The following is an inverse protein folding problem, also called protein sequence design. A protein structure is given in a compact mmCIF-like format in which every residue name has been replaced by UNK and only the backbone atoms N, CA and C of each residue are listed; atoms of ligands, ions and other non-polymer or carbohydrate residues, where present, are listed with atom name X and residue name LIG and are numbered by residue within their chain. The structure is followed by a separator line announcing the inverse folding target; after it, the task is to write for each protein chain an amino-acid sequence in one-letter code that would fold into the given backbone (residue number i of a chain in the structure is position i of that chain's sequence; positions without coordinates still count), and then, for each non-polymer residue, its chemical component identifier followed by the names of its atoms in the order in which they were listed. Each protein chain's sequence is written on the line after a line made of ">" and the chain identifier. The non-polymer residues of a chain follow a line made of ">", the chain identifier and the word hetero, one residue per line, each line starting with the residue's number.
data_IF_650903968123
#
_entry.id   IF_650903968123
#
_cell.length_a   1.000
_cell.length_b   1.000
_cell.length_c   1.000
_cell.angle_alpha   90.00
_cell.angle_beta   90.00
_cell.angle_gamma   90.00
#
_symmetry.space_group_name_H-M   'P 1'
#
loop_
_entity.id
_entity.type
_entity.pdbx_description
1 polymer ?
#
# COMPACT_ATOMS: atom_id res chain seq x y z
N UNK A 1 -1.05 23.10 20.40
CA UNK A 1 -0.70 22.86 19.11
C UNK A 1 -0.26 21.60 18.76
N UNK A 2 -0.59 20.94 17.82
CA UNK A 2 0.23 19.75 17.20
C UNK A 2 1.12 20.48 16.56
N UNK A 3 2.46 20.15 16.95
CA UNK A 3 3.81 20.44 16.23
C UNK A 3 3.94 19.04 15.34
N UNK A 4 3.82 19.08 13.72
CA UNK A 4 3.87 17.91 13.40
C UNK A 4 5.73 18.03 13.07
N UNK A 5 5.85 16.53 12.79
CA UNK A 5 7.29 15.67 12.77
C UNK A 5 7.32 15.42 11.39
N UNK A 6 8.30 15.46 10.65
CA UNK A 6 8.83 14.68 9.54
C UNK A 6 7.98 13.50 9.24
N UNK A 7 7.91 12.60 10.31
CA UNK A 7 7.21 11.24 9.75
C UNK A 7 5.56 11.67 10.02
N UNK A 8 5.47 13.09 9.92
CA UNK A 8 3.49 13.32 9.34
C UNK A 8 3.81 13.22 8.19
N UNK A 9 4.50 13.55 7.18
CA UNK A 9 4.82 14.13 5.88
C UNK A 9 4.34 12.71 5.11
N UNK A 10 3.34 12.15 4.55
CA UNK A 10 3.01 10.62 4.13
C UNK A 10 3.46 10.97 2.50
N UNK A 11 4.21 12.14 2.14
CA UNK A 11 4.34 12.13 0.63
C UNK A 11 6.23 11.57 0.89
N UNK A 12 6.64 10.49 0.44
CA UNK A 12 7.89 10.21 0.67
C UNK A 12 8.81 11.06 0.03
N UNK A 13 8.36 11.69 -1.20
CA UNK A 13 9.53 12.47 -1.74
C UNK A 13 9.47 13.44 -1.60
N UNK A 14 8.74 14.00 -0.89
CA UNK A 14 8.50 15.43 -0.30
C UNK A 14 9.70 15.33 0.94
N UNK A 15 9.19 14.19 1.88
CA UNK A 15 9.66 13.58 2.92
C UNK A 15 10.96 13.85 3.04
N UNK A 16 11.35 13.00 1.81
CA UNK A 16 13.59 12.55 1.69
C UNK A 16 13.98 14.11 1.13
N UNK A 17 12.98 14.98 0.57
CA UNK A 17 13.54 16.43 0.30
C UNK A 17 13.41 17.60 1.80
N UNK A 18 12.36 17.16 2.33
CA UNK A 18 12.62 17.99 3.98
C UNK A 18 13.71 17.32 4.79
N UNK A 19 13.74 16.00 4.95
CA UNK A 19 15.01 15.71 5.37
C UNK A 19 16.31 15.95 5.36
N UNK A 20 16.67 16.42 3.73
CA UNK A 20 18.16 16.33 3.52
C UNK A 20 17.90 18.11 4.08
N UNK A 21 17.04 18.49 3.66
CA UNK A 21 17.14 20.39 4.32
C UNK A 21 17.34 20.17 6.04
N UNK A 22 17.11 19.50 6.86
CA UNK A 22 16.83 18.95 7.94
C UNK A 22 17.91 18.41 8.95
N UNK A 23 18.58 17.53 7.69
CA UNK A 23 20.27 17.16 8.10
C UNK A 23 21.72 17.97 7.76
N UNK A 24 21.15 19.03 7.14
CA UNK A 24 22.09 20.10 6.35
C UNK A 24 23.27 20.85 7.63
N UNK A 25 24.29 20.89 7.89
CA UNK A 25 25.06 21.02 8.19
C UNK A 25 25.66 22.85 8.27
N UNK A 26 25.93 22.89 7.44
CA UNK A 26 26.61 23.77 6.38
C UNK A 26 25.61 24.77 5.99
N UNK A 27 25.88 26.19 6.05
CA UNK A 27 24.64 27.07 4.74
C UNK A 27 24.86 27.04 3.48
N UNK A 28 25.75 26.62 3.08
CA UNK A 28 25.82 25.98 1.44
C UNK A 28 25.20 24.88 1.37
N UNK A 29 25.25 23.76 1.93
CA UNK A 29 23.90 22.24 1.82
C UNK A 29 22.89 22.76 2.44
N UNK A 30 22.57 23.61 3.39
CA UNK A 30 21.03 24.17 3.48
C UNK A 30 20.70 25.20 2.23
N UNK A 31 21.29 26.20 2.05
CA UNK A 31 20.52 26.45 0.24
C UNK A 31 20.89 25.51 -1.05
N UNK A 32 21.83 24.23 -0.92
CA UNK A 32 21.35 23.20 -1.97
C UNK A 32 20.57 22.28 -1.91
N UNK A 33 20.33 22.12 -0.26
CA UNK A 33 19.25 21.20 -0.29
C UNK A 33 17.45 21.86 -0.61
N UNK A 34 17.66 23.25 -0.61
CA UNK A 34 16.49 23.69 -0.86
C UNK A 34 16.12 24.12 -1.92
N UNK A 35 17.34 23.95 -3.34
CA UNK A 35 17.10 24.33 -4.43
C UNK A 35 15.64 23.57 -5.47
N UNK A 36 15.93 22.03 -5.00
CA UNK A 36 15.04 21.11 -5.52
C UNK A 36 13.32 21.79 -4.79
N UNK A 37 13.29 21.94 -4.39
CA UNK A 37 11.79 22.76 -3.48
C UNK A 37 11.60 24.17 -3.51
N UNK A 38 12.62 24.55 -4.49
CA UNK A 38 12.04 26.38 -4.24
C UNK A 38 10.67 26.47 -4.37
N UNK A 39 10.34 26.24 -5.50
CA UNK A 39 8.67 26.43 -6.23
C UNK A 39 7.78 26.10 -4.92
N UNK A 40 7.75 24.83 -4.13
CA UNK A 40 7.13 24.08 -3.59
C UNK A 40 7.06 25.42 -2.02
N UNK A 41 8.54 25.45 -2.09
CA UNK A 41 8.58 26.88 -0.34
C UNK A 41 7.74 28.30 -0.84
N UNK A 42 7.84 28.52 -1.90
CA UNK A 42 7.33 29.63 -2.55
C UNK A 42 6.09 29.37 -2.30
N UNK A 43 5.20 28.29 -2.91
CA UNK A 43 3.40 27.88 -2.79
C UNK A 43 3.07 27.70 -1.29
N UNK A 44 4.08 27.39 -0.57
CA UNK A 44 3.87 27.01 1.23
C UNK A 44 3.74 28.36 2.06
N UNK A 45 4.58 29.82 1.28
CA UNK A 45 4.88 30.52 2.19
C UNK A 45 5.98 30.64 2.72
N UNK A 46 7.14 30.07 2.53
CA UNK A 46 8.09 29.42 3.44
C UNK A 46 9.34 29.70 2.52
N UNK A 47 9.45 30.14 1.57
CA UNK A 47 10.37 30.76 1.13
C UNK A 47 11.32 31.71 1.60
N UNK A 48 12.41 32.11 1.74
CA UNK A 48 12.83 33.50 1.92
C UNK A 48 14.78 33.19 2.33
N UNK A 49 15.40 34.44 2.22
CA UNK A 49 16.77 34.20 2.20
C UNK A 49 17.19 33.64 3.64
N UNK A 50 18.11 32.57 3.34
CA UNK A 50 18.80 32.18 4.10
C UNK A 50 20.29 32.54 4.95
N UNK A 51 20.58 32.99 6.07
CA UNK A 51 21.87 34.01 6.30
C UNK A 51 22.33 33.18 7.00
N UNK A 52 22.17 32.17 7.61
CA UNK A 52 23.28 31.31 8.47
C UNK A 52 22.31 29.99 8.97
N UNK A 53 23.56 29.06 9.26
CA UNK A 53 22.90 27.24 9.41
C UNK A 53 21.58 27.65 10.95
N UNK A 54 21.58 28.53 11.37
CA UNK A 54 20.21 28.43 12.42
C UNK A 54 18.92 29.25 12.04
N UNK A 55 18.90 29.26 10.40
CA UNK A 55 17.88 29.63 9.13
C UNK A 55 17.07 28.27 9.51
N UNK A 56 17.49 27.05 9.83
CA UNK A 56 17.10 25.93 9.43
C UNK A 56 16.05 25.24 10.04
N UNK A 57 16.11 25.10 11.79
CA UNK A 57 15.49 24.72 12.26
C UNK A 57 14.10 25.31 12.20
N UNK A 58 13.96 26.61 11.85
CA UNK A 58 12.78 27.22 11.75
C UNK A 58 12.21 26.79 10.01
N UNK A 59 12.78 26.83 8.91
CA UNK A 59 12.56 26.56 7.78
C UNK A 59 11.72 25.30 8.04
N UNK A 60 12.13 24.30 8.07
CA UNK A 60 11.80 23.01 8.74
C UNK A 60 10.36 23.02 9.13
N UNK A 61 10.73 23.48 10.60
CA UNK A 61 9.18 23.78 11.63
C UNK A 61 7.65 24.44 10.38
N UNK A 62 8.68 25.59 9.52
CA UNK A 62 7.64 26.13 8.70
C UNK A 62 7.34 25.47 7.84
N UNK A 63 7.78 24.68 7.56
CA UNK A 63 7.53 23.34 6.43
C UNK A 63 6.47 22.24 6.44
N UNK A 64 6.95 21.81 7.61
CA UNK A 64 6.16 20.73 8.28
C UNK A 64 4.76 21.40 8.88
N UNK A 65 4.58 22.86 9.42
CA UNK A 65 3.54 23.10 9.65
C UNK A 65 2.30 23.74 8.73
N UNK A 66 3.15 24.16 7.23
CA UNK A 66 2.35 24.22 5.97
C UNK A 66 1.70 22.94 5.43
N UNK A 67 2.91 22.10 5.62
CA UNK A 67 2.65 20.23 4.86
C UNK A 67 1.27 19.94 5.67
N UNK A 68 1.66 19.94 6.67
CA UNK A 68 0.24 19.41 8.05
C UNK A 68 -0.59 19.66 8.15
N UNK A 69 -0.49 21.12 7.99
CA UNK A 69 -1.70 21.27 9.31
C UNK A 69 -2.27 22.32 8.06
N UNK A 70 -1.59 23.69 8.06
CA UNK A 70 -2.14 25.07 7.15
C UNK A 70 -2.84 24.40 6.06
N UNK A 71 -2.12 23.69 5.26
CA UNK A 71 -2.52 23.27 3.98
C UNK A 71 -4.04 22.81 3.50
N UNK A 72 -4.17 21.91 4.71
CA UNK A 72 -5.46 21.27 5.11
C UNK A 72 -6.90 21.35 6.55
N UNK A 73 -6.24 23.17 6.68
CA UNK A 73 -7.00 23.40 7.53
C UNK A 73 -8.63 24.25 7.21
N UNK A 74 -8.57 24.77 6.27
CA UNK A 74 -9.49 24.70 5.53
C UNK A 74 -10.26 23.50 5.66
N UNK A 75 -10.15 22.85 4.56
CA UNK A 75 -11.35 21.88 4.00
C UNK A 75 -11.65 20.91 5.61
N UNK A 76 -10.54 21.23 6.51
CA UNK A 76 -10.47 20.16 7.91
C UNK A 76 -11.69 21.12 8.80
N UNK A 77 -11.37 22.64 8.53
CA UNK A 77 -12.70 22.85 9.59
C UNK A 77 -14.32 22.80 9.11
N UNK A 78 -14.34 23.24 7.47
CA UNK A 78 -15.70 22.36 6.75
C UNK A 78 -16.20 21.08 7.02
N UNK A 79 -15.08 20.28 6.85
CA UNK A 79 -15.40 18.95 7.61
C UNK A 79 -16.33 18.77 8.99
N UNK A 80 -15.31 19.26 9.57
CA UNK A 80 -15.78 19.25 11.52
C UNK A 80 -17.20 20.17 11.13
N UNK A 81 -17.57 21.30 10.38
CA UNK A 81 -18.54 21.61 10.81
C UNK A 81 -19.86 20.84 10.03
N UNK A 82 -19.59 19.97 9.05
CA UNK A 82 -20.62 19.10 8.56
C UNK A 82 -20.70 18.07 9.57
N UNK A 83 -19.59 17.49 10.21
CA UNK A 83 -20.01 16.64 11.88
C UNK A 83 -20.84 17.45 12.47
N UNK A 84 -20.80 18.59 12.68
CA UNK A 84 -21.71 19.24 13.89
C UNK A 84 -22.76 19.07 13.07
N UNK A 85 -23.24 19.16 12.13
CA UNK A 85 -24.95 19.38 11.90
C UNK A 85 -25.97 18.60 11.96
N UNK A 86 -25.57 17.18 12.40
CA UNK A 86 -26.62 16.12 13.02
C UNK A 86 -25.91 15.92 14.07
N UNK A 87 -25.11 16.53 14.95
CA UNK A 87 -24.42 16.21 16.20
C UNK A 87 -23.66 14.97 16.22
N UNK A 88 -23.06 14.73 14.98
CA UNK A 88 -22.01 13.50 15.04
C UNK A 88 -20.45 13.76 15.48
N UNK A 89 -19.92 15.14 15.46
CA UNK A 89 -18.97 15.45 16.11
C UNK A 89 -19.14 15.16 17.53
N UNK A 90 -19.90 15.43 18.22
CA UNK A 90 -19.84 15.50 19.76
C UNK A 90 -20.04 14.04 20.02
N UNK A 91 -20.76 12.69 19.36
CA UNK A 91 -20.86 11.11 19.73
C UNK A 91 -19.33 11.13 19.40
N UNK A 92 -18.63 11.30 17.87
CA UNK A 92 -17.48 11.15 17.87
C UNK A 92 -16.08 11.41 19.03
N UNK A 93 -16.63 12.65 19.55
CA UNK A 93 -15.55 12.68 20.95
C UNK A 93 -16.20 12.02 22.20
N UNK A 94 -17.12 12.17 22.03
CA UNK A 94 -17.66 11.02 23.47
C UNK A 94 -17.30 9.68 23.14
N UNK A 95 -17.27 9.24 21.96
CA UNK A 95 -17.26 7.47 22.20
C UNK A 95 -15.91 7.50 20.89
N UNK A 96 -14.77 7.74 20.59
CA UNK A 96 -13.92 7.59 19.82
C UNK A 96 -13.70 5.76 19.17
N UNK A 97 -13.49 5.11 20.14
CA UNK A 97 -13.46 3.75 19.72
C UNK A 97 -14.30 2.89 18.74
N UNK A 98 -15.58 3.70 19.54
CA UNK A 98 -17.28 3.15 18.58
C UNK A 98 -17.06 3.78 17.06
N UNK A 99 -16.43 5.06 16.87
CA UNK A 99 -16.48 5.57 15.66
C UNK A 99 -15.01 5.01 14.31
N UNK A 100 -14.37 4.46 15.55
CA UNK A 100 -12.88 4.15 14.94
C UNK A 100 -12.89 3.54 13.28
N UNK A 101 -14.22 2.16 13.04
CA UNK A 101 -14.07 1.92 12.33
C UNK A 101 -14.37 2.39 11.45
N UNK A 102 -15.21 3.30 11.73
CA UNK A 102 -15.65 4.31 10.41
C UNK A 102 -14.83 5.33 9.60
N UNK A 103 -13.85 5.82 10.86
CA UNK A 103 -13.11 7.12 10.79
C UNK A 103 -11.83 6.90 10.38
N UNK A 104 -11.38 5.62 10.96
CA UNK A 104 -10.21 5.41 10.80
C UNK A 104 -9.83 4.01 9.72
N UNK A 105 -8.70 4.11 9.12
CA UNK A 105 -8.00 2.97 8.06
C UNK A 105 -8.20 1.79 9.80
N UNK A 106 -8.45 1.00 9.47
CA UNK A 106 -8.37 -0.61 10.35
C UNK A 106 -8.30 -1.46 9.08
N UNK A 107 -6.80 -1.59 8.48
CA UNK A 107 -6.56 -2.95 7.99
C UNK A 107 -6.67 -4.34 8.53
N UNK A 108 -7.81 -4.83 8.62
CA UNK A 108 -8.30 -6.29 8.46
C UNK A 108 -6.95 -7.17 8.79
N UNK A 109 -6.46 -7.59 9.32
CA UNK A 109 -5.55 -8.78 9.27
C UNK A 109 -5.60 -9.66 8.51
N UNK A 110 -5.15 -9.88 7.04
CA UNK A 110 -5.47 -10.73 6.34
C UNK A 110 -5.41 -12.25 6.38
N UNK A 111 -6.32 -13.00 6.20
CA UNK A 111 -6.19 -14.61 6.59
C UNK A 111 -6.00 -15.47 5.43
N UNK A 112 -5.91 -16.36 5.42
CA UNK A 112 -5.76 -17.64 4.32
C UNK A 112 -7.46 -17.43 3.80
N UNK A 113 -8.12 -17.54 4.17
CA UNK A 113 -9.87 -17.85 4.38
C UNK A 113 -9.99 -16.56 3.13
N UNK A 114 -9.62 -15.39 3.88
CA UNK A 114 -10.11 -14.27 3.35
C UNK A 114 -9.17 -13.76 2.15
N UNK A 115 -7.95 -14.37 2.20
CA UNK A 115 -7.21 -14.21 0.71
C UNK A 115 -8.27 -15.25 -0.21
N UNK A 116 -8.65 -16.24 0.12
CA UNK A 116 -8.85 -17.75 -0.94
C UNK A 116 -10.22 -17.06 -1.41
N UNK A 117 -11.46 -16.30 -0.16
CA UNK A 117 -12.52 -15.87 -0.67
C UNK A 117 -12.23 -14.68 -1.91
N UNK A 118 -11.27 -13.82 -1.79
CA UNK A 118 -11.17 -12.54 -2.98
C UNK A 118 -11.17 -13.61 -4.26
N UNK A 119 -10.38 -14.06 -4.42
CA UNK A 119 -10.09 -14.95 -5.42
C UNK A 119 -11.13 -15.71 -6.78
N UNK A 120 -11.74 -14.89 -7.77
CA UNK A 120 -12.69 -15.92 -8.81
C UNK A 120 -11.92 -16.73 -9.52
N UNK A 121 -12.35 -18.43 -9.32
CA UNK A 121 -11.44 -19.19 -10.11
C UNK A 121 -11.75 -19.19 -11.49
N UNK A 122 -11.25 -19.12 -12.66
CA UNK A 122 -11.64 -19.77 -14.17
C UNK A 122 -11.54 -20.87 -14.31
N UNK A 123 -12.26 -21.28 -13.77
CA UNK A 123 -12.49 -22.99 -14.44
C UNK A 123 -12.17 -23.35 -16.12
N UNK A 124 -11.33 -24.34 -16.34
CA UNK A 124 -12.30 -25.13 -17.75
C UNK A 124 -13.23 -25.79 -17.46
N UNK A 125 -13.72 -26.39 -18.34
CA UNK A 125 -15.35 -27.35 -18.57
C UNK A 125 -15.04 -27.88 -17.76
N UNK A 126 -16.21 -28.31 -17.03
CA UNK A 126 -16.27 -29.76 -16.01
C UNK A 126 -16.03 -31.43 -16.66
N UNK A 127 -15.34 -31.81 -16.08
CA UNK A 127 -14.84 -33.57 -16.52
C UNK A 127 -13.59 -33.27 -17.48
N UNK A 128 -13.45 -32.36 -17.65
CA UNK A 128 -12.28 -32.30 -18.64
C UNK A 128 -10.63 -32.66 -17.80
N UNK A 129 -9.59 -33.57 -18.79
CA UNK A 129 -8.40 -33.18 -18.22
C UNK A 129 -8.07 -32.04 -17.54
N UNK A 130 -7.96 -31.25 -18.13
CA UNK A 130 -7.82 -29.81 -17.55
C UNK A 130 -8.42 -29.65 -16.32
N UNK A 131 -9.85 -29.56 -16.19
CA UNK A 131 -10.61 -29.33 -14.86
C UNK A 131 -9.60 -30.68 -13.74
N UNK A 132 -9.18 -31.68 -13.85
CA UNK A 132 -8.44 -32.49 -12.44
C UNK A 132 -7.57 -31.76 -12.28
N UNK A 133 -6.25 -31.37 -13.40
CA UNK A 133 -5.22 -30.66 -13.10
C UNK A 133 -5.07 -29.13 -12.13
N UNK A 134 -6.61 -28.56 -12.85
CA UNK A 134 -6.78 -26.77 -11.91
C UNK A 134 -7.15 -27.37 -10.52
N UNK A 135 -7.99 -28.30 -10.39
CA UNK A 135 -8.31 -28.85 -8.93
C UNK A 135 -7.42 -29.33 -8.12
N UNK A 136 -6.45 -29.57 -8.33
CA UNK A 136 -5.63 -29.79 -7.81
C UNK A 136 -4.52 -29.01 -7.54
N UNK A 137 -3.93 -28.18 -8.39
CA UNK A 137 -3.53 -26.57 -8.44
C UNK A 137 -3.78 -25.88 -7.17
N UNK A 138 -5.68 -25.93 -6.84
CA UNK A 138 -6.72 -25.30 -6.74
C UNK A 138 -5.95 -25.47 -4.66
N UNK A 139 -6.22 -26.65 -4.91
CA UNK A 139 -5.71 -27.76 -3.58
C UNK A 139 -4.42 -26.81 -3.23
N UNK A 140 -3.54 -27.15 -3.79
CA UNK A 140 -2.38 -26.80 -3.08
C UNK A 140 -1.87 -25.47 -2.94
N UNK A 141 -3.13 -23.87 -4.01
CA UNK A 141 -3.09 -22.95 -3.89
C UNK A 141 -3.78 -22.46 -1.92
N UNK A 142 -4.41 -23.38 -1.71
CA UNK A 142 -5.57 -23.11 -0.70
C UNK A 142 -4.24 -23.48 0.82
N UNK A 143 -3.48 -24.68 0.48
CA UNK A 143 -2.66 -25.24 1.18
C UNK A 143 -1.30 -24.22 1.99
N UNK A 144 -0.70 -23.78 0.27
CA UNK A 144 0.27 -22.46 0.28
C UNK A 144 -0.20 -21.10 1.45
N UNK A 145 -1.52 -20.82 1.42
CA UNK A 145 -2.42 -19.91 1.75
C UNK A 145 -1.95 -20.33 3.23
N UNK A 146 -2.49 -21.52 3.74
CA UNK A 146 -2.51 -21.94 5.06
C UNK A 146 -1.27 -21.63 5.40
N UNK A 147 0.02 -22.51 5.13
CA UNK A 147 1.45 -22.25 5.44
C UNK A 147 1.99 -20.92 5.76
N UNK A 148 1.13 -19.97 4.66
CA UNK A 148 2.07 -18.92 4.48
C UNK A 148 1.23 -18.07 5.84
N UNK A 149 -0.01 -18.39 5.95
CA UNK A 149 -0.47 -17.63 7.33
C UNK A 149 0.33 -18.14 8.80
N UNK A 150 0.19 -19.14 8.89
CA UNK A 150 1.11 -19.89 9.87
C UNK A 150 3.03 -19.63 9.74
N UNK A 151 3.44 -19.16 8.77
CA UNK A 151 4.62 -18.69 8.72
C UNK A 151 4.55 -16.97 9.17
N UNK A 152 3.74 -16.40 9.44
CA UNK A 152 3.15 -15.25 9.23
C UNK A 152 2.21 -14.05 8.56
N UNK A 153 0.89 -13.75 8.87
CA UNK A 153 -0.05 -13.29 7.94
C UNK A 153 0.57 -12.01 7.28
N UNK A 154 1.55 -11.23 8.02
CA UNK A 154 2.38 -10.38 7.08
C UNK A 154 2.69 -10.57 5.28
N UNK A 155 2.76 -11.75 5.04
CA UNK A 155 3.46 -12.47 4.32
C UNK A 155 1.51 -12.68 2.66
N UNK A 156 1.28 -12.78 3.71
CA UNK A 156 -0.34 -12.62 3.11
C UNK A 156 -0.75 -11.62 2.02
N UNK A 157 -0.14 -10.41 2.55
CA UNK A 157 -0.12 -8.82 2.22
C UNK A 157 0.53 -9.05 0.78
N UNK A 158 1.83 -9.50 1.46
CA UNK A 158 2.85 -9.83 -0.43
C UNK A 158 2.27 -10.56 -1.32
N UNK A 159 1.55 -11.44 -1.50
CA UNK A 159 0.87 -12.40 -1.73
C UNK A 159 -0.54 -11.42 -2.70
N UNK A 160 -1.05 -10.99 -1.97
CA UNK A 160 -1.89 -9.75 -2.87
C UNK A 160 -1.40 -9.32 -3.61
N UNK A 161 -0.28 -8.70 -2.76
CA UNK A 161 0.57 -7.22 -3.75
C UNK A 161 0.82 -7.42 -4.93
N UNK A 162 1.42 -9.13 -5.03
CA UNK A 162 1.72 -9.34 -6.40
C UNK A 162 0.69 -10.01 -7.29
N UNK A 163 -0.24 -10.32 -6.64
CA UNK A 163 -1.47 -10.34 -7.69
C UNK A 163 -2.62 -9.24 -8.26
N UNK A 164 -2.68 -7.98 -7.41
CA UNK A 164 -3.27 -7.00 -7.26
C UNK A 164 -2.95 -5.87 -7.31
N UNK A 165 -1.42 -5.82 -7.01
CA UNK A 165 -0.40 -4.58 -6.99
C UNK A 165 -0.61 -3.87 -5.23
N UNK A 166 -1.60 -4.22 -4.23
CA UNK A 166 -2.05 -3.53 -3.55
C UNK A 166 -1.71 -4.79 -2.45
N UNK A 167 -1.11 -4.48 -0.99
CA UNK A 167 -1.02 -5.34 -0.06
C UNK A 167 -2.12 -5.25 1.09
N UNK A 168 -2.87 -4.74 0.84
CA UNK A 168 -4.38 -4.70 1.15
C UNK A 168 -5.83 -4.58 0.79
N UNK A 169 -6.98 -4.69 0.98
CA UNK A 169 -8.14 -4.94 0.52
C UNK A 169 -8.59 -3.35 0.91
N UNK A 170 -8.84 -2.87 -0.47
CA UNK A 170 -9.19 -1.56 -0.54
C UNK A 170 -10.58 -1.29 -0.01
N UNK A 171 -10.94 -0.22 0.40
CA UNK A 171 -12.19 -0.37 1.30
C UNK A 171 -13.41 -0.24 0.59
N UNK A 172 -13.71 -0.24 -1.08
CA UNK A 172 -14.18 -0.41 -1.82
C UNK A 172 -14.02 -1.59 -2.77
N UNK A 173 -13.18 -2.67 -1.91
CA UNK A 173 -13.09 -3.71 -2.81
C UNK A 173 -12.16 -3.62 -4.18
N UNK A 174 -11.75 -4.63 -4.84
CA UNK A 174 -10.63 -4.40 -6.31
C UNK A 174 -12.22 -4.96 -6.87
N UNK A 175 -11.67 -3.57 -8.01
CA UNK A 175 -12.24 -3.24 -8.97
C UNK A 175 -10.96 -3.81 -10.97
N UNK A 176 -11.12 -4.69 -11.07
CA UNK A 176 -11.83 -6.04 -12.11
C UNK A 176 -11.91 -6.79 -10.33
N UNK A 177 -13.26 -7.65 -9.66
CA UNK A 177 -12.60 -9.04 -9.35
C UNK A 177 -11.24 -9.37 -9.15
N UNK A 178 -10.41 -10.03 -8.05
CA UNK A 178 -9.28 -10.71 -8.00
C UNK A 178 -9.72 -12.09 -9.14
N UNK A 179 -8.89 -12.67 -9.99
CA UNK A 179 -9.00 -13.71 -10.30
C UNK A 179 -8.04 -14.98 -10.47
N UNK A 180 -8.17 -16.09 -10.33
CA UNK A 180 -6.87 -16.99 -10.74
C UNK A 180 -7.26 -17.99 -12.17
N UNK A 181 -6.74 -17.40 -13.20
CA UNK A 181 -6.55 -18.79 -14.08
C UNK A 181 -5.18 -19.29 -14.05
N UNK A 182 -5.36 -20.47 -15.33
CA UNK A 182 -4.59 -21.44 -15.15
C UNK A 182 -3.14 -21.40 -16.64
N UNK A 183 -2.14 -21.67 -16.50
CA UNK A 183 -1.37 -21.74 -17.76
C UNK A 183 -1.90 -23.31 -18.43
N UNK A 184 -2.37 -23.38 -19.66
CA UNK A 184 -2.86 -24.52 -20.31
C UNK A 184 -2.40 -24.09 -21.79
N UNK A 185 -1.65 -25.56 -21.99
CA UNK A 185 -1.16 -25.83 -23.29
C UNK A 185 -0.40 -24.63 -24.20
N UNK A 186 0.97 -24.11 -23.67
CA UNK A 186 1.78 -23.08 -23.65
C UNK A 186 3.17 -24.11 -23.86
N UNK A 187 3.27 -23.75 -25.50
CA UNK A 187 4.62 -24.43 -25.82
C UNK A 187 5.77 -24.40 -25.06
N UNK A 188 5.87 -23.55 -24.50
CA UNK A 188 6.58 -23.93 -23.39
C UNK A 188 6.40 -23.70 -21.85
N UNK A 189 6.70 -24.58 -21.12
CA UNK A 189 6.10 -24.86 -20.17
C UNK A 189 6.38 -23.73 -19.07
N UNK A 190 5.18 -23.18 -18.50
CA UNK A 190 5.55 -21.97 -17.60
C UNK A 190 5.69 -22.16 -15.94
N UNK A 191 7.34 -21.98 -15.84
CA UNK A 191 7.83 -22.65 -14.54
C UNK A 191 6.75 -21.41 -13.10
N UNK A 192 7.02 -20.54 -13.53
CA UNK A 192 6.17 -19.38 -12.50
C UNK A 192 4.68 -19.29 -12.43
N UNK A 193 4.24 -18.39 -11.22
CA UNK A 193 3.22 -17.82 -11.26
C UNK A 193 3.24 -16.35 -12.09
N UNK A 194 2.58 -16.12 -12.79
CA UNK A 194 2.53 -14.77 -13.53
C UNK A 194 1.27 -13.71 -12.89
N UNK A 195 1.71 -12.81 -12.54
CA UNK A 195 0.61 -11.62 -11.88
C UNK A 195 0.16 -10.85 -13.23
N UNK A 196 -1.15 -10.34 -14.18
CA UNK A 196 -1.88 -8.72 -14.51
C UNK A 196 -2.66 -8.49 -13.38
N UNK A 197 -1.85 -7.20 -12.57
CA UNK A 197 -1.98 -6.28 -11.64
C UNK A 197 -3.46 -5.59 -12.40
N UNK A 198 -3.01 -4.74 -13.27
CA UNK A 198 -3.90 -4.26 -14.14
C UNK A 198 -5.52 -4.72 -14.23
N UNK A 199 -5.48 -6.13 -14.15
CA UNK A 199 -7.11 -6.86 -14.21
C UNK A 199 -7.21 -7.80 -13.07
N UNK A 200 -6.17 -7.75 -11.81
CA UNK A 200 -5.97 -8.62 -10.72
C UNK A 200 -6.19 -9.99 -11.01
N UNK A 201 -5.29 -10.21 -11.80
CA UNK A 201 -5.38 -11.53 -12.72
C UNK A 201 -4.41 -12.58 -12.37
N UNK A 202 -4.26 -13.63 -11.48
CA UNK A 202 -3.06 -14.29 -11.11
C UNK A 202 -3.01 -15.59 -11.78
N UNK A 203 -2.15 -15.91 -12.90
CA UNK A 203 -2.27 -17.45 -13.61
C UNK A 203 -1.18 -18.40 -12.67
N UNK A 204 -1.71 -19.31 -12.57
CA UNK A 204 -0.81 -20.47 -12.08
C UNK A 204 -0.55 -21.61 -12.95
N UNK A 205 0.58 -21.83 -12.85
CA UNK A 205 1.40 -23.03 -13.68
C UNK A 205 0.59 -24.61 -13.45
N UNK A 206 0.45 -25.73 -14.07
CA UNK A 206 0.19 -26.39 -13.54
C UNK A 206 0.88 -27.53 -13.09
N UNK A 207 1.24 -27.31 -11.38
CA UNK A 207 2.39 -28.11 -10.78
C UNK A 207 2.01 -29.86 -10.62
N UNK A 208 2.71 -30.74 -10.19
CA UNK A 208 2.10 -32.03 -9.80
C UNK A 208 2.71 -32.09 -8.71
N UNK A 209 3.15 -31.25 -7.81
CA UNK A 209 3.40 -31.36 -6.52
C UNK A 209 3.44 -30.25 -5.68
N UNK A 210 3.07 -30.18 -4.42
CA UNK A 210 2.94 -28.96 -3.72
C UNK A 210 4.15 -28.25 -3.04
N UNK A 211 5.11 -29.67 -2.93
CA UNK A 211 6.67 -28.70 -3.17
C UNK A 211 7.39 -27.46 -3.99
N UNK A 212 6.84 -28.05 -5.72
CA UNK A 212 6.93 -27.63 -6.79
C UNK A 212 6.37 -26.10 -6.73
N UNK A 213 4.69 -26.29 -5.90
CA UNK A 213 4.05 -25.08 -6.35
C UNK A 213 4.61 -24.36 -5.38
N UNK A 214 4.96 -24.44 -4.08
CA UNK A 214 5.08 -23.45 -3.23
C UNK A 214 6.60 -22.91 -3.01
N UNK A 215 7.80 -23.88 -3.63
CA UNK A 215 9.15 -23.30 -4.21
C UNK A 215 9.22 -22.25 -5.50
N UNK A 216 8.37 -22.10 -6.31
CA UNK A 216 7.90 -21.47 -7.62
C UNK A 216 6.94 -19.98 -7.25
N UNK A 217 6.28 -20.27 -6.35
CA UNK A 217 5.31 -19.01 -5.89
C UNK A 217 6.13 -18.03 -4.83
N UNK A 218 6.94 -18.54 -3.69
CA UNK A 218 7.56 -18.16 -3.27
C UNK A 218 8.72 -17.25 -4.14
N UNK A 219 9.90 -18.00 -4.88
CA UNK A 219 10.43 -17.88 -5.50
C UNK A 219 10.28 -16.29 -6.64
N UNK A 220 8.44 -16.09 -7.10
CA UNK A 220 8.08 -15.49 -8.19
C UNK A 220 7.74 -14.22 -7.15
N UNK A 221 7.02 -14.38 -6.07
CA UNK A 221 6.76 -13.34 -4.89
C UNK A 221 8.25 -12.45 -4.79
N UNK A 222 9.24 -13.10 -4.02
CA UNK A 222 10.47 -12.57 -3.30
C UNK A 222 11.23 -11.93 -4.41
N UNK A 223 11.39 -12.70 -6.07
CA UNK A 223 11.77 -11.57 -7.14
C UNK A 223 11.17 -10.76 -7.81
N UNK A 224 9.59 -10.36 -7.50
CA UNK A 224 9.21 -9.28 -8.02
C UNK A 224 9.37 -7.99 -6.95
N UNK A 225 9.95 -7.13 -7.76
CA UNK A 225 9.81 -5.10 -7.02
C UNK A 225 7.89 -4.94 -7.66
N UNK A 226 7.43 -4.84 -6.83
CA UNK A 226 5.98 -4.28 -6.69
C UNK A 226 6.25 -2.47 -7.34
N UNK A 227 4.85 -1.97 -8.19
CA UNK A 227 5.44 -0.64 -8.54
C UNK A 227 5.62 -0.17 -6.94
N UNK A 228 6.22 0.67 -6.50
CA UNK A 228 5.78 2.06 -5.39
C UNK A 228 6.86 1.47 -4.08
N UNK A 229 7.44 0.48 -3.79
CA UNK A 229 7.99 0.06 -2.80
C UNK A 229 10.04 0.87 -2.86
N UNK A 230 10.13 1.82 -2.78
CA UNK A 230 11.16 2.04 -2.15
C UNK A 230 11.57 3.52 -1.31
#
# INVERSE_FOLDING_TARGET
>A
MCKPVLDDVADCELYNKIKKVSEASTLEELQHSTEPIMDYLANAGCLRPLKSIGDRDRLVEDILMFQVVNRVRGPFERFRDGLKTLGILAKLQQHPEAFRSTFCNQPNQLTADILDDLFEINWSENGSNKRANENRVIAFWRDYLQDVEEEGSQRLGAILAFATGSDQVPPIGFHPQPSIAFHHDTEIPQRFPVANTCINCLRLPLYSTYSAFKSNMDFAIDNTHGFGKE
#
